data_IF_726624288776
#
_entry.id   IF_726624288776
#
_cell.length_a   1.000
_cell.length_b   1.000
_cell.length_c   1.000
_cell.angle_alpha   90.00
_cell.angle_beta   90.00
_cell.angle_gamma   90.00
#
_symmetry.space_group_name_H-M   'P 1'
#
loop_
_entity.id
_entity.type
_entity.pdbx_description
1 polymer ?
#
# COMPACT_ATOMS: atom_id res chain seq x y z
N UNK A 1 -28.33 2.70 7.58
CA UNK A 1 -27.08 2.72 7.64
C UNK A 1 -26.57 2.49 9.04
N UNK A 2 -26.14 1.17 9.00
CA UNK A 2 -25.69 0.64 10.45
C UNK A 2 -24.51 1.62 10.76
N UNK A 3 -24.30 2.15 11.54
CA UNK A 3 -22.96 3.15 12.38
C UNK A 3 -22.21 1.93 13.04
N UNK A 4 -21.13 1.29 11.71
CA UNK A 4 -19.82 0.70 12.51
C UNK A 4 -19.58 1.58 13.59
N UNK A 5 -19.45 0.88 14.92
CA UNK A 5 -19.05 0.99 16.48
C UNK A 5 -17.68 0.72 16.22
N UNK A 6 -16.54 1.64 16.19
CA UNK A 6 -15.23 1.39 15.51
C UNK A 6 -14.93 0.72 17.16
N UNK A 7 -14.59 -0.51 17.18
CA UNK A 7 -14.08 -0.67 18.38
C UNK A 7 -12.46 -1.28 18.28
N UNK A 8 -12.08 -0.84 16.57
CA UNK A 8 -10.59 -1.16 16.12
C UNK A 8 -9.89 -0.22 16.36
N UNK A 9 -8.89 0.17 17.30
CA UNK A 9 -7.97 1.01 17.20
C UNK A 9 -6.64 0.75 16.24
N UNK A 10 -5.78 1.42 15.68
CA UNK A 10 -4.24 1.21 15.09
C UNK A 10 -3.57 1.98 14.90
N UNK A 11 -2.54 1.61 14.43
CA UNK A 11 -1.55 2.48 13.46
C UNK A 11 -1.56 2.18 11.80
N UNK A 12 -1.92 3.57 11.49
CA UNK A 12 -2.19 3.69 10.11
C UNK A 12 -0.65 4.53 9.58
N UNK A 13 -0.30 3.42 8.52
CA UNK A 13 0.65 3.98 7.89
C UNK A 13 1.31 4.35 6.41
N UNK A 14 1.47 5.58 6.15
CA UNK A 14 1.41 5.86 4.18
C UNK A 14 2.76 5.78 3.78
N UNK A 15 3.41 5.51 3.23
CA UNK A 15 4.46 5.97 2.34
C UNK A 15 4.11 5.72 1.46
N UNK A 16 5.06 6.89 0.75
CA UNK A 16 5.55 7.39 -0.62
C UNK A 16 6.38 7.38 -1.06
N UNK A 17 7.44 6.55 -2.42
CA UNK A 17 8.71 6.04 -2.79
C UNK A 17 8.42 6.85 -4.03
N UNK A 18 9.46 7.70 -4.30
CA UNK A 18 9.62 8.07 -6.00
C UNK A 18 11.56 7.60 -6.57
N UNK A 19 11.01 7.91 -7.88
CA UNK A 19 12.93 7.71 -8.29
C UNK A 19 12.59 6.50 -8.22
N UNK A 20 12.07 5.24 -7.98
CA UNK A 20 11.65 3.81 -7.90
C UNK A 20 12.17 3.28 -9.67
N UNK A 21 12.75 2.19 -9.50
CA UNK A 21 12.92 1.84 -10.73
C UNK A 21 12.00 0.75 -11.47
N UNK A 22 11.89 1.89 -12.16
CA UNK A 22 10.28 1.26 -13.35
C UNK A 22 10.03 -0.23 -13.67
N UNK A 23 11.14 -0.83 -13.94
CA UNK A 23 10.79 -2.34 -14.64
C UNK A 23 10.63 -3.06 -13.59
N UNK A 24 10.86 -2.87 -12.25
CA UNK A 24 10.54 -3.61 -11.30
C UNK A 24 9.24 -3.48 -10.76
N UNK A 25 9.18 -1.90 -10.79
CA UNK A 25 7.58 -1.60 -10.30
C UNK A 25 6.46 -2.54 -11.45
N UNK A 26 6.75 -2.45 -12.47
CA UNK A 26 5.72 -2.92 -13.49
C UNK A 26 5.83 -4.50 -13.26
N UNK A 27 6.95 -5.10 -13.07
CA UNK A 27 6.63 -6.68 -12.20
C UNK A 27 5.81 -6.86 -11.09
N UNK A 28 4.42 -7.25 -11.57
CA UNK A 28 3.40 -7.72 -10.69
C UNK A 28 3.62 -9.03 -9.76
N UNK A 29 4.52 -9.54 -10.32
CA UNK A 29 5.00 -10.83 -9.12
C UNK A 29 5.96 -10.16 -8.28
N UNK A 30 6.95 -9.39 -8.26
CA UNK A 30 7.27 -8.58 -7.54
C UNK A 30 6.76 -7.27 -6.55
N UNK A 31 5.65 -6.93 -7.10
CA UNK A 31 4.73 -6.18 -6.41
C UNK A 31 3.95 -6.68 -5.67
N UNK A 32 3.38 -8.26 -6.24
CA UNK A 32 2.56 -8.60 -4.95
C UNK A 32 3.31 -9.47 -4.30
N UNK A 33 4.65 -9.84 -3.84
CA UNK A 33 5.46 -10.87 -3.47
C UNK A 33 5.81 -9.31 -2.27
N UNK A 34 6.54 -8.54 -2.57
CA UNK A 34 6.74 -7.29 -1.51
C UNK A 34 5.42 -7.12 -0.22
N UNK A 35 4.31 -6.73 -1.29
CA UNK A 35 3.05 -6.67 -0.40
C UNK A 35 2.75 -7.82 0.62
N UNK A 36 3.57 -9.12 0.29
CA UNK A 36 3.31 -10.28 1.56
C UNK A 36 4.36 -10.34 2.05
N UNK A 37 5.59 -9.49 1.81
CA UNK A 37 6.65 -9.64 2.59
C UNK A 37 6.22 -8.87 3.72
N UNK A 38 5.67 -7.48 3.71
CA UNK A 38 4.95 -6.57 3.96
C UNK A 38 4.31 -7.23 5.16
N UNK A 39 3.04 -7.90 4.42
CA UNK A 39 2.26 -8.48 5.77
C UNK A 39 2.93 -9.69 6.24
N UNK A 40 3.36 -10.52 5.93
CA UNK A 40 4.75 -11.56 6.94
C UNK A 40 4.93 -10.42 7.95
N UNK A 41 5.42 -9.51 8.19
CA UNK A 41 6.01 -8.56 9.86
C UNK A 41 5.00 -8.05 10.66
N UNK A 42 3.55 -8.48 9.58
CA UNK A 42 2.90 -7.80 10.78
C UNK A 42 1.71 -8.95 11.68
N UNK A 43 2.13 -9.84 11.64
CA UNK A 43 1.56 -10.86 11.96
C UNK A 43 0.09 -11.94 11.57
N UNK A 44 0.34 -12.56 10.57
CA UNK A 44 -1.22 -13.10 9.97
C UNK A 44 -1.00 -13.25 8.60
N UNK A 45 0.05 -13.70 7.92
CA UNK A 45 0.43 -13.75 6.67
C UNK A 45 -0.15 -14.91 6.09
N UNK A 46 -0.71 -15.84 6.76
CA UNK A 46 -1.13 -17.27 6.78
C UNK A 46 -2.70 -17.13 6.32
N UNK A 47 -3.57 -16.42 7.22
CA UNK A 47 -5.06 -16.17 6.47
C UNK A 47 -5.05 -15.03 6.16
N UNK A 48 -4.07 -14.00 5.01
CA UNK A 48 -4.74 -13.23 4.65
C UNK A 48 -5.15 -13.30 3.17
N UNK A 49 -6.27 -12.93 2.90
CA UNK A 49 -6.91 -12.28 1.43
C UNK A 49 -5.74 -11.54 0.76
N UNK A 50 -5.57 -12.11 -0.12
CA UNK A 50 -4.39 -11.35 -1.55
C UNK A 50 -5.05 -11.08 -2.64
N UNK A 51 -5.11 -9.64 -3.36
CA UNK A 51 -5.76 -9.40 -4.56
C UNK A 51 -4.42 -9.04 -5.15
N UNK A 52 -4.33 -9.23 -6.76
CA UNK A 52 -3.64 -8.27 -7.51
C UNK A 52 -4.43 -7.72 -8.33
N UNK A 53 -4.25 -6.16 -8.56
CA UNK A 53 -4.42 -5.89 -9.72
C UNK A 53 -4.03 -5.15 -10.50
N UNK A 54 -4.04 -5.84 -12.29
CA UNK A 54 -3.06 -4.68 -12.93
C UNK A 54 -4.02 -4.43 -14.01
N UNK A 55 -3.52 -2.89 -14.02
CA UNK A 55 -4.30 -1.26 -14.80
C UNK A 55 -3.23 -1.40 -15.78
N UNK A 56 -3.45 -0.44 -16.75
CA UNK A 56 -2.92 0.10 -17.66
C UNK A 56 -1.46 0.81 -17.44
N UNK A 57 -1.50 1.48 -16.51
CA UNK A 57 -0.45 2.27 -15.32
C UNK A 57 0.20 1.64 -14.14
N UNK A 58 0.49 0.15 -14.09
CA UNK A 58 0.44 -0.33 -13.42
C UNK A 58 -0.01 -1.33 -12.03
N UNK A 59 0.73 -2.16 -11.49
CA UNK A 59 0.38 -3.24 -10.73
C UNK A 59 -0.07 -2.44 -9.31
N UNK A 60 -1.33 -3.00 -8.51
CA UNK A 60 -1.77 -3.01 -6.81
C UNK A 60 -1.84 -4.11 -6.99
N UNK A 61 -0.87 -4.44 -5.25
CA UNK A 61 -1.80 -5.47 -4.50
C UNK A 61 -2.51 -5.29 -3.46
N UNK A 62 -3.06 -6.25 -2.55
CA UNK A 62 -3.63 -6.11 -1.36
C UNK A 62 -3.62 -7.10 -0.49
N UNK A 63 -3.31 -7.18 0.90
CA UNK A 63 -2.83 -8.20 1.44
C UNK A 63 -4.47 -7.82 3.03
N UNK A 64 -5.21 -8.56 3.07
CA UNK A 64 -6.08 -8.33 4.18
C UNK A 64 -6.32 -9.44 5.14
N UNK A 65 -6.15 -8.83 6.53
CA UNK A 65 -6.33 -9.87 7.43
C UNK A 65 -7.03 -8.94 8.49
N UNK A 66 -7.52 -10.10 9.02
CA UNK A 66 -8.59 -9.40 10.48
C UNK A 66 -7.95 -7.91 11.09
N UNK A 67 -6.92 -8.04 11.22
CA UNK A 67 -6.68 -6.80 12.37
C UNK A 67 -5.48 -5.93 11.44
N UNK A 68 -5.02 -6.23 9.93
CA UNK A 68 -4.65 -5.53 9.55
C UNK A 68 -4.74 -5.71 7.81
N UNK A 69 -3.88 -3.93 7.62
CA UNK A 69 -4.57 -4.37 5.51
C UNK A 69 -3.30 -3.99 4.94
N UNK A 70 -3.01 -4.21 4.11
CA UNK A 70 -2.27 -3.37 3.03
C UNK A 70 -2.63 -3.26 1.97
N UNK A 71 -1.75 -1.86 1.10
CA UNK A 71 -1.94 -1.93 -0.26
C UNK A 71 -1.00 -1.11 -0.43
N UNK A 72 -0.06 -1.67 -1.56
CA UNK A 72 0.62 -1.34 -2.89
C UNK A 72 0.45 -1.08 -3.95
N UNK A 73 0.50 0.16 -4.22
CA UNK A 73 0.27 0.89 -5.74
C UNK A 73 1.73 0.76 -6.58
N UNK A 74 2.03 0.25 -7.51
CA UNK A 74 3.05 1.10 -8.30
C UNK A 74 2.86 1.33 -9.46
N UNK A 75 3.51 2.42 -10.09
CA UNK A 75 3.49 2.97 -10.96
C UNK A 75 4.98 3.43 -11.38
N UNK A 76 4.62 2.30 -12.87
CA UNK A 76 5.66 2.52 -13.87
C UNK A 76 6.32 3.87 -14.61
N UNK A 77 5.01 4.19 -14.84
CA UNK A 77 5.47 5.42 -15.74
C UNK A 77 5.76 6.43 -15.04
N UNK A 78 5.55 6.87 -13.55
CA UNK A 78 5.88 8.05 -12.64
C UNK A 78 6.72 7.48 -12.13
N UNK A 79 7.66 6.74 -12.12
CA UNK A 79 8.77 5.99 -11.06
C UNK A 79 8.55 6.21 -9.74
N UNK A 80 7.37 5.76 -9.42
CA UNK A 80 6.63 6.06 -7.96
C UNK A 80 5.85 4.57 -7.65
N UNK A 81 5.83 4.75 -6.32
CA UNK A 81 4.78 3.77 -5.71
C UNK A 81 4.50 3.97 -4.29
N UNK A 82 3.02 4.08 -4.19
CA UNK A 82 2.63 4.34 -2.58
C UNK A 82 1.84 3.04 -1.77
N UNK A 83 2.46 2.70 -0.46
CA UNK A 83 2.00 1.80 0.56
C UNK A 83 1.45 2.51 1.55
N UNK A 84 0.48 1.67 1.90
CA UNK A 84 -0.83 1.99 2.65
C UNK A 84 -1.22 0.93 3.83
N UNK A 85 -0.47 0.82 5.52
CA UNK A 85 -0.38 -0.23 5.85
C UNK A 85 -1.49 0.17 7.11
N UNK A 86 -2.27 -0.64 7.17
CA UNK A 86 -3.35 -0.72 8.82
C UNK A 86 -3.16 -1.67 9.68
N UNK A 87 -2.88 -1.50 10.60
CA UNK A 87 -2.46 -2.75 11.88
C UNK A 87 -3.02 -2.21 12.97
N UNK A 88 -3.66 -3.32 14.01
CA UNK A 88 -4.00 -2.77 15.38
C UNK A 88 -2.64 -3.09 15.90
N UNK A 89 -1.93 -3.86 16.15
CA UNK A 89 -0.41 -4.22 16.33
C UNK A 89 0.50 -3.12 16.00
N UNK A 90 1.42 -2.79 16.78
CA UNK A 90 2.42 -1.93 16.59
C UNK A 90 3.48 -2.47 16.15
N UNK A 91 4.49 -2.09 15.03
CA UNK A 91 5.24 -2.86 14.32
C UNK A 91 6.24 -1.37 14.06
N UNK A 92 7.51 -1.44 13.99
CA UNK A 92 8.23 -0.76 13.57
C UNK A 92 8.64 -0.76 11.86
N UNK A 93 8.40 0.97 11.61
CA UNK A 93 7.46 1.41 10.35
C UNK A 93 9.07 1.16 9.69
N UNK A 94 10.43 1.39 9.79
CA UNK A 94 11.77 1.07 9.47
C UNK A 94 11.73 -0.58 8.82
N UNK A 95 11.44 -1.38 9.71
CA UNK A 95 11.23 -2.49 8.81
C UNK A 95 10.58 -2.78 7.08
N UNK A 96 9.00 -2.44 7.23
CA UNK A 96 8.19 -2.46 6.75
C UNK A 96 8.60 -1.72 5.06
N UNK A 97 9.51 -0.40 5.48
CA UNK A 97 10.12 0.70 4.60
C UNK A 97 11.25 0.27 3.59
N UNK A 98 11.97 -0.76 4.30
CA UNK A 98 13.49 -1.16 4.18
C UNK A 98 12.72 -2.46 2.96
N UNK A 99 12.03 -3.11 3.08
CA UNK A 99 11.66 -4.11 2.10
C UNK A 99 11.27 -3.69 1.11
N UNK A 100 10.94 -2.03 0.94
CA UNK A 100 9.63 -1.83 -0.18
C UNK A 100 10.86 -1.21 -0.65
N UNK A 101 12.40 -0.04 0.03
CA UNK A 101 13.33 0.92 -1.03
C UNK A 101 14.24 -0.20 -1.38
N UNK A 102 14.40 -1.08 -1.19
CA UNK A 102 15.64 -2.44 -1.55
C UNK A 102 14.67 -2.90 -2.55
N UNK A 103 13.48 -3.51 -2.72
CA UNK A 103 12.50 -4.06 -3.60
C UNK A 103 12.49 -3.22 -4.84
N UNK A 104 12.34 -2.36 -4.78
CA UNK A 104 11.86 -1.78 -6.09
C UNK A 104 12.99 -0.39 -6.20
N UNK A 105 14.32 -0.01 -5.60
CA UNK A 105 15.64 1.07 -5.79
C UNK A 105 14.81 2.23 -5.35
N UNK A 106 14.08 2.30 -4.36
CA UNK A 106 13.71 3.90 -4.49
C UNK A 106 14.46 4.98 -3.87
N UNK A 107 14.64 6.04 -4.97
CA UNK A 107 15.37 6.93 -4.62
C UNK A 107 15.48 8.33 -3.36
N UNK A 108 14.02 8.10 -3.41
CA UNK A 108 13.29 9.23 -2.38
C UNK A 108 12.08 8.96 -1.56
N UNK A 109 11.56 9.08 -0.30
CA UNK A 109 10.29 8.78 0.23
C UNK A 109 10.19 9.80 1.35
N UNK A 110 8.59 9.76 1.56
CA UNK A 110 8.35 10.27 2.78
C UNK A 110 7.17 9.59 3.24
N UNK A 111 6.59 9.38 4.42
CA UNK A 111 6.06 8.83 4.96
C UNK A 111 5.61 9.41 6.22
N UNK A 112 4.05 9.26 6.63
CA UNK A 112 3.46 9.31 7.84
C UNK A 112 2.51 8.53 8.29
N UNK A 113 2.61 8.50 9.98
CA UNK A 113 2.11 7.63 10.49
C UNK A 113 0.89 8.44 11.45
N UNK A 114 -0.23 7.56 11.78
CA UNK A 114 -1.43 7.59 12.18
C UNK A 114 -2.19 7.25 13.20
N UNK A 115 -2.54 7.26 14.37
CA UNK A 115 -3.10 6.69 15.24
C UNK A 115 -4.71 6.63 14.64
N UNK A 116 -5.63 5.58 14.26
CA UNK A 116 -6.71 5.49 13.52
C UNK A 116 -7.72 4.64 14.06
N UNK A 117 -8.80 5.09 14.41
CA UNK A 117 -10.26 4.48 15.23
C UNK A 117 -10.41 3.62 13.62
N UNK A 118 -9.94 2.61 13.06
CA UNK A 118 -10.50 2.20 11.70
C UNK A 118 -11.31 1.08 11.59
N UNK A 119 -12.78 0.48 10.88
CA UNK A 119 -12.85 -0.57 10.96
C UNK A 119 -12.21 -1.31 9.88
N UNK A 120 -11.67 -2.81 10.07
CA UNK A 120 -11.29 -3.49 9.37
C UNK A 120 -11.43 -3.64 7.95
N UNK A 121 -10.64 -3.46 6.70
CA UNK A 121 -10.78 -3.80 5.59
C UNK A 121 -12.17 -4.63 5.13
N UNK A 122 -13.18 -4.62 5.03
CA UNK A 122 -14.08 -5.78 4.36
C UNK A 122 -13.60 -7.10 3.44
N UNK A 123 -14.01 -7.99 3.91
CA UNK A 123 -12.86 -9.45 3.39
C UNK A 123 -13.66 -9.75 1.60
N UNK A 124 -14.61 -8.84 1.40
CA UNK A 124 -15.13 -9.10 0.08
C UNK A 124 -14.05 -8.35 -0.96
N UNK A 125 -13.76 -9.61 -1.80
CA UNK A 125 -13.04 -9.79 -2.78
C UNK A 125 -12.85 -8.34 -3.84
N UNK A 126 -14.69 -8.09 -4.16
CA UNK A 126 -15.14 -7.18 -5.41
C UNK A 126 -15.09 -5.87 -4.86
N UNK A 127 -15.15 -6.02 -3.39
CA UNK A 127 -15.34 -4.37 -2.22
C UNK A 127 -13.85 -3.91 -2.32
N UNK A 128 -12.96 -5.04 -2.17
CA UNK A 128 -11.24 -4.85 -2.27
C UNK A 128 -10.41 -3.99 -3.29
N UNK A 129 -11.40 -4.82 -4.63
CA UNK A 129 -10.41 -3.94 -6.17
C UNK A 129 -11.15 -3.01 -6.23
N UNK A 130 -12.65 -2.87 -5.93
CA UNK A 130 -12.84 -1.51 -6.26
C UNK A 130 -12.19 -0.41 -5.58
N UNK A 131 -11.56 -0.70 -3.77
CA UNK A 131 -11.15 0.03 -2.88
C UNK A 131 -9.49 0.67 -3.83
N UNK A 132 -9.49 -0.78 -4.15
CA UNK A 132 -7.74 -0.38 -4.85
C UNK A 132 -7.92 0.46 -6.37
N UNK A 133 -8.80 0.28 -6.89
CA UNK A 133 -9.02 1.42 -7.90
C UNK A 133 -9.05 2.89 -7.87
N UNK A 134 -9.58 3.15 -6.83
CA UNK A 134 -9.95 4.46 -6.07
C UNK A 134 -9.07 4.53 -5.34
N UNK A 135 -8.13 4.18 -4.69
CA UNK A 135 -6.57 4.41 -3.75
C UNK A 135 -5.82 4.54 -4.69
N UNK A 136 -5.39 3.83 -5.38
CA UNK A 136 -4.78 4.03 -6.87
C UNK A 136 -4.82 5.52 -7.96
N UNK A 137 -6.30 6.13 -7.95
CA UNK A 137 -6.34 6.96 -9.04
C UNK A 137 -6.08 8.40 -7.92
N UNK A 138 -6.17 7.93 -6.78
CA UNK A 138 -6.10 9.37 -5.72
C UNK A 138 -4.37 9.42 -5.41
N UNK A 139 -3.54 8.05 -5.35
CA UNK A 139 -2.15 7.79 -5.40
C UNK A 139 -2.04 8.88 -6.90
N UNK A 140 -2.49 8.31 -7.77
CA UNK A 140 -1.68 8.67 -8.89
C UNK A 140 -2.19 10.45 -9.33
N UNK A 141 -2.86 10.72 -9.16
CA UNK A 141 -3.34 12.00 -9.08
C UNK A 141 -2.52 13.07 -8.08
N UNK A 142 -1.88 12.89 -7.06
CA UNK A 142 -0.84 13.38 -6.07
C UNK A 142 -0.13 12.91 -6.68
N UNK A 143 1.66 12.14 -7.14
CA UNK A 143 1.94 12.28 -7.55
C UNK A 143 2.66 12.85 -8.98
N UNK A 144 1.13 12.81 -9.62
CA UNK A 144 1.49 13.89 -10.87
C UNK A 144 1.62 15.43 -10.19
N UNK A 145 0.60 15.92 -9.13
CA UNK A 145 0.96 16.85 -9.13
C UNK A 145 2.25 17.15 -8.59
N UNK A 146 2.66 16.61 -7.57
CA UNK A 146 4.19 16.50 -6.73
C UNK A 146 5.44 16.33 -7.80
N UNK A 147 5.47 15.73 -8.93
CA UNK A 147 6.16 15.63 -10.01
C UNK A 147 6.34 17.37 -11.03
N UNK A 148 4.92 17.72 -10.95
CA UNK A 148 4.49 19.06 -11.99
C UNK A 148 5.55 20.44 -11.05
N UNK A 149 5.50 20.18 -9.66
CA UNK A 149 6.34 20.91 -8.56
C UNK A 149 7.62 20.71 -8.29
N UNK A 150 8.14 19.78 -8.37
CA UNK A 150 9.79 19.22 -8.41
C UNK A 150 10.68 19.24 -9.51
N UNK A 151 9.71 19.41 -10.58
CA UNK A 151 9.96 20.06 -12.08
C UNK A 151 10.34 21.70 -12.55
N UNK A 152 10.27 22.27 -11.60
CA UNK A 152 10.16 24.20 -11.62
C UNK A 152 11.42 24.51 -11.25
#
# INVERSE_FOLDING_TARGET
>A
MASVDVLAYGTHLVYDGTGADPSRLADGALVARVAGLVAATLDGAADATRIVVEEDDGVSAAMVMTEASIALHAFPGLGSLCLDVFSVRRRRAEDLYRAVEEAFAVGRSTSRREVRARAPRPFDPAGIRRRLRGERAYAEARFTDLRAHDGA
#
